data_IF_206855731334
#
_entry.id   IF_206855731334
#
_cell.length_a   1.000
_cell.length_b   1.000
_cell.length_c   1.000
_cell.angle_alpha   90.00
_cell.angle_beta   90.00
_cell.angle_gamma   90.00
#
_symmetry.space_group_name_H-M   'P 1'
#
loop_
_entity.id
_entity.type
_entity.pdbx_description
1 polymer ?
#
# COMPACT_ATOMS: atom_id res chain seq x y z
N UNK A 1 13.55 6.85 -10.31
CA UNK A 1 12.70 5.90 -11.32
C UNK A 1 11.22 5.76 -9.61
N UNK A 2 10.36 5.49 -10.25
CA UNK A 2 9.15 4.77 -9.23
C UNK A 2 9.65 3.84 -8.56
N UNK A 3 9.75 3.44 -7.41
CA UNK A 3 9.54 1.95 -6.65
C UNK A 3 8.85 1.25 -7.30
N UNK A 4 9.31 -0.02 -7.74
CA UNK A 4 8.74 -1.25 -8.23
C UNK A 4 7.87 -1.73 -7.87
N UNK A 5 7.86 -1.80 -6.14
CA UNK A 5 6.87 -2.15 -5.57
C UNK A 5 5.45 -1.80 -5.44
N UNK A 6 5.73 -0.08 -4.88
CA UNK A 6 4.35 0.68 -5.90
C UNK A 6 3.73 0.50 -6.83
N UNK A 7 4.37 0.29 -8.01
CA UNK A 7 3.59 -0.48 -9.32
C UNK A 7 3.35 -2.19 -9.07
N UNK A 8 3.86 -2.79 -8.26
CA UNK A 8 3.41 -4.12 -7.68
C UNK A 8 1.66 -3.82 -6.86
N UNK A 9 1.88 -2.80 -5.77
CA UNK A 9 0.78 -2.66 -5.33
C UNK A 9 -0.42 -1.88 -6.30
N UNK A 10 0.12 -1.29 -6.93
CA UNK A 10 -0.75 -0.97 -7.70
C UNK A 10 -1.74 -1.93 -8.86
N UNK A 11 -0.97 -2.65 -9.52
CA UNK A 11 -1.66 -3.81 -10.09
C UNK A 11 -1.92 -5.11 -9.32
N UNK A 12 -1.93 -5.06 -7.76
CA UNK A 12 -2.61 -6.01 -7.15
C UNK A 12 -3.68 -5.20 -6.66
N UNK A 13 -4.00 -4.30 -6.23
CA UNK A 13 -5.11 -3.57 -6.05
C UNK A 13 -5.75 -3.07 -7.52
N UNK A 14 -5.56 -3.17 -8.38
CA UNK A 14 -6.56 -3.55 -9.69
C UNK A 14 -7.15 -4.46 -10.25
N UNK A 15 -6.24 -5.54 -9.28
CA UNK A 15 -6.77 -6.83 -10.01
C UNK A 15 -7.51 -7.73 -9.10
N UNK A 16 -7.14 -7.69 -7.67
CA UNK A 16 -8.25 -7.89 -6.39
C UNK A 16 -9.63 -7.78 -6.59
N UNK A 17 -10.06 -8.52 -6.65
CA UNK A 17 -11.52 -8.88 -6.65
C UNK A 17 -12.23 -8.77 -5.46
N UNK A 18 -13.04 -8.70 -4.95
CA UNK A 18 -14.13 -8.23 -3.45
C UNK A 18 -14.28 -9.89 -3.02
N UNK A 19 -13.83 -11.23 -3.77
CA UNK A 19 -13.42 -12.36 -3.26
C UNK A 19 -12.85 -12.63 -2.47
N UNK A 20 -11.78 -11.50 -2.31
CA UNK A 20 -10.67 -11.78 -1.66
C UNK A 20 -11.21 -11.01 0.10
N UNK A 21 -11.12 -11.88 1.18
CA UNK A 21 -11.28 -10.78 2.49
C UNK A 21 -9.81 -10.22 2.49
N UNK A 22 -10.25 -9.00 3.66
CA UNK A 22 -10.06 -8.08 4.47
C UNK A 22 -9.02 -8.42 4.61
N UNK A 23 -8.44 -9.32 5.41
CA UNK A 23 -7.17 -10.08 6.13
C UNK A 23 -6.68 -10.52 4.56
N UNK A 24 -7.01 -11.45 4.08
CA UNK A 24 -6.13 -12.02 3.38
C UNK A 24 -5.83 -11.07 2.35
N UNK A 25 -6.29 -9.93 1.44
CA UNK A 25 -5.81 -8.63 0.96
C UNK A 25 -5.01 -7.78 1.61
N UNK A 26 -5.10 -7.56 2.57
CA UNK A 26 -3.60 -6.63 3.43
C UNK A 26 -2.69 -7.97 3.89
N UNK A 27 -2.91 -8.93 4.19
CA UNK A 27 -1.86 -9.92 4.27
C UNK A 27 -0.80 -10.03 3.08
N UNK A 28 -1.36 -9.90 1.29
CA UNK A 28 -0.61 -10.19 0.86
C UNK A 28 0.14 -8.78 0.17
N UNK A 29 -0.87 -7.67 0.36
CA UNK A 29 -0.59 -6.04 0.24
C UNK A 29 0.77 -6.11 0.86
N UNK A 30 0.69 -6.51 2.43
CA UNK A 30 2.23 -6.04 3.27
C UNK A 30 2.98 -7.29 2.70
N UNK A 31 3.25 -8.13 2.13
CA UNK A 31 4.05 -9.34 1.32
C UNK A 31 4.25 -8.90 0.06
N UNK A 32 3.53 -7.67 -0.71
CA UNK A 32 4.53 -6.88 -1.97
C UNK A 32 4.57 -5.76 -1.63
N UNK A 33 4.78 -5.26 -0.38
CA UNK A 33 5.36 -4.36 0.20
C UNK A 33 6.37 -4.31 1.24
N UNK A 34 6.39 -5.26 1.62
CA UNK A 34 7.66 -5.50 2.12
C UNK A 34 8.15 -4.36 3.44
N UNK A 35 9.14 -3.91 3.41
CA UNK A 35 9.69 -2.57 4.50
C UNK A 35 9.15 -2.03 3.87
N UNK A 36 8.41 -1.60 2.48
CA UNK A 36 8.19 -0.22 2.13
C UNK A 36 7.72 0.72 2.61
N UNK A 37 6.72 0.18 3.78
CA UNK A 37 6.10 1.40 4.80
C UNK A 37 6.96 1.42 5.41
N UNK A 38 7.97 0.84 6.17
CA UNK A 38 9.28 1.60 6.84
C UNK A 38 10.11 2.63 6.34
N UNK A 39 10.19 2.30 5.13
CA UNK A 39 10.97 3.22 4.13
C UNK A 39 10.20 4.68 3.95
N UNK A 40 8.70 4.42 3.86
CA UNK A 40 8.09 5.41 3.73
C UNK A 40 7.79 6.50 4.32
N UNK A 41 7.38 5.61 5.79
CA UNK A 41 7.46 6.48 7.32
C UNK A 41 8.98 6.85 7.96
N UNK A 42 10.14 6.63 7.33
CA UNK A 42 10.86 7.14 7.83
C UNK A 42 11.67 8.47 7.85
N UNK A 43 12.31 8.97 8.75
CA UNK A 43 12.74 10.52 9.16
C UNK A 43 13.21 10.75 7.09
N UNK A 44 14.25 10.21 6.71
CA UNK A 44 14.52 10.37 5.24
C UNK A 44 14.04 9.69 4.16
N UNK A 45 12.39 9.10 4.73
CA UNK A 45 11.72 8.80 3.10
C UNK A 45 11.98 10.16 2.39
N UNK A 46 11.86 9.68 0.94
CA UNK A 46 11.74 10.73 -0.39
C UNK A 46 10.20 10.92 -0.54
N UNK A 47 10.01 12.40 -0.13
CA UNK A 47 8.30 13.03 -0.03
C UNK A 47 7.76 12.38 -1.26
N UNK A 48 8.20 12.38 -2.66
CA UNK A 48 7.60 11.66 -3.65
C UNK A 48 6.93 9.90 -3.42
N UNK A 49 8.02 9.40 -2.74
CA UNK A 49 7.72 7.81 -2.37
C UNK A 49 6.46 8.01 -1.58
N UNK A 50 6.18 8.59 -0.81
CA UNK A 50 5.50 8.93 0.42
C UNK A 50 4.34 9.16 0.04
N UNK A 51 4.39 10.03 -0.70
CA UNK A 51 2.60 10.58 -1.07
C UNK A 51 2.38 9.77 -2.34
N UNK A 52 3.23 8.74 -3.04
CA UNK A 52 2.74 7.86 -4.28
C UNK A 52 2.20 6.69 -3.04
N UNK A 53 2.63 5.95 -2.26
CA UNK A 53 2.53 5.22 -1.41
C UNK A 53 0.64 5.40 -0.27
N UNK A 54 0.65 7.11 -0.27
CA UNK A 54 -0.66 7.29 0.68
C UNK A 54 -1.57 7.47 -0.53
N UNK A 55 -1.18 7.58 -2.20
CA UNK A 55 -2.24 8.00 -3.30
C UNK A 55 -3.00 6.55 -3.23
N UNK A 56 -1.82 5.26 -2.97
CA UNK A 56 -2.26 4.03 -3.07
C UNK A 56 -3.07 3.36 -1.86
N UNK A 57 -3.28 3.60 -0.36
CA UNK A 57 -4.04 3.76 0.30
C UNK A 57 -5.30 4.06 0.42
N UNK A 58 -5.44 5.71 -0.15
CA UNK A 58 -6.28 5.81 -0.88
C UNK A 58 -7.28 5.70 -1.79
N UNK A 59 -6.70 4.78 -2.78
CA UNK A 59 -7.68 4.42 -4.03
C UNK A 59 -7.76 2.62 -3.35
N UNK A 60 -7.14 2.15 -2.23
CA UNK A 60 -7.54 1.28 -1.68
C UNK A 60 -8.91 1.06 -0.64
N UNK A 61 -8.60 2.32 -0.09
CA UNK A 61 -9.91 3.08 0.44
C UNK A 61 -11.15 2.63 -0.37
N UNK A 62 -10.76 3.71 -1.08
CA UNK A 62 -11.97 4.23 -2.51
C UNK A 62 -12.96 3.01 -3.20
N UNK A 63 -12.03 2.19 -3.05
CA UNK A 63 -11.99 0.39 -2.75
C UNK A 63 -12.49 -0.44 -2.41
N UNK A 64 -13.16 0.06 -1.43
CA UNK A 64 -13.49 -0.09 -0.18
C UNK A 64 -12.41 -1.64 0.80
N UNK A 65 -11.22 -1.48 0.71
CA UNK A 65 -10.48 -2.07 1.34
C UNK A 65 -10.44 -1.03 2.88
N UNK A 66 -10.93 -1.16 3.50
CA UNK A 66 -10.68 -0.31 4.71
C UNK A 66 -9.49 0.03 5.43
N UNK A 67 -8.84 1.09 5.08
CA UNK A 67 -6.89 1.10 5.34
C UNK A 67 -6.83 0.34 6.99
N UNK A 68 -6.53 -0.54 7.31
CA UNK A 68 -5.74 -1.02 8.75
C UNK A 68 -4.64 0.33 9.42
N UNK A 69 -4.96 0.93 10.43
CA UNK A 69 -4.13 1.98 11.01
C UNK A 69 -2.32 1.84 10.97
N UNK A 70 -2.41 0.28 10.99
CA UNK A 70 -0.90 -0.47 10.78
C UNK A 70 -0.22 0.26 9.14
N UNK A 71 -1.07 0.81 8.50
CA UNK A 71 -0.75 1.20 7.14
C UNK A 71 -0.55 2.62 7.28
N UNK A 72 -1.27 3.54 8.34
CA UNK A 72 -0.80 4.62 8.76
C UNK A 72 0.23 5.55 9.11
N UNK A 73 0.92 6.57 9.55
CA UNK A 73 1.85 6.84 10.11
C UNK A 73 1.84 6.22 11.65
N UNK A 74 3.01 5.61 11.93
CA UNK A 74 2.76 5.60 13.73
C UNK A 74 2.95 7.11 14.45
#
# INVERSE_FOLDING_TARGET
>A
MPDPRLAALADYLARTDHSTTHADFWEQWDNIAGNLVDEVWSDNADPELREAFTDLLASADDAGWAVPDEQCQP
#
